data_IF_529278995236
#
_entry.id   IF_529278995236
#
_cell.length_a   1.000
_cell.length_b   1.000
_cell.length_c   1.000
_cell.angle_alpha   90.00
_cell.angle_beta   90.00
_cell.angle_gamma   90.00
#
_symmetry.space_group_name_H-M   'P 1'
#
loop_
_entity.id
_entity.type
_entity.pdbx_description
1 polymer ?
#
# COMPACT_ATOMS: atom_id res chain seq x y z
N UNK A 1 -56.66 21.39 -32.43
CA UNK A 1 -57.69 22.53 -32.51
C UNK A 1 -57.92 23.10 -31.40
N UNK A 2 -56.94 24.51 -31.29
CA UNK A 2 -57.06 25.39 -30.04
C UNK A 2 -56.51 24.43 -28.76
N UNK A 3 -55.82 25.37 -27.85
CA UNK A 3 -55.16 26.76 -27.46
C UNK A 3 -54.77 26.38 -25.88
N UNK A 4 -53.26 26.94 -25.72
CA UNK A 4 -53.46 28.29 -25.30
C UNK A 4 -52.72 28.14 -23.89
N UNK A 5 -51.63 28.90 -23.47
CA UNK A 5 -51.14 30.21 -22.95
C UNK A 5 -50.61 29.89 -21.07
N UNK A 6 -49.45 30.47 -21.27
CA UNK A 6 -48.79 30.90 -19.74
C UNK A 6 -49.36 30.04 -18.15
N UNK A 7 -48.62 30.13 -17.25
CA UNK A 7 -47.49 31.17 -17.09
C UNK A 7 -46.19 30.81 -16.04
N UNK A 8 -45.27 32.28 -16.12
CA UNK A 8 -44.27 32.93 -15.33
C UNK A 8 -42.93 31.93 -15.13
N UNK A 9 -41.85 32.57 -15.52
CA UNK A 9 -40.91 33.34 -15.00
C UNK A 9 -39.74 32.26 -14.17
N UNK A 10 -38.45 32.52 -14.13
CA UNK A 10 -37.18 33.91 -14.24
C UNK A 10 -36.72 33.91 -13.33
N UNK A 11 -34.94 34.53 -13.81
CA UNK A 11 -34.33 35.34 -14.47
C UNK A 11 -32.79 34.45 -15.29
N UNK A 12 -32.88 34.98 -16.39
CA UNK A 12 -32.25 35.99 -17.37
C UNK A 12 -30.56 36.61 -16.69
N UNK A 13 -29.65 36.07 -17.39
CA UNK A 13 -28.50 36.90 -17.24
C UNK A 13 -28.29 38.35 -18.08
N UNK A 14 -26.98 38.25 -17.82
CA UNK A 14 -26.44 39.63 -18.60
C UNK A 14 -25.05 39.45 -19.17
N UNK A 15 -24.99 39.84 -20.80
CA UNK A 15 -23.39 39.67 -20.96
C UNK A 15 -23.42 41.77 -21.88
N UNK A 16 -21.86 41.85 -21.56
CA UNK A 16 -21.28 43.24 -22.02
C UNK A 16 -21.68 43.71 -23.11
N UNK A 17 -21.48 44.96 -23.36
CA UNK A 17 -21.72 45.77 -24.40
C UNK A 17 -20.28 46.91 -24.00
N UNK A 18 -19.35 47.58 -24.96
CA UNK A 18 -18.05 48.52 -24.95
C UNK A 18 -18.57 49.77 -25.01
N UNK A 19 -18.04 50.56 -24.03
CA UNK A 19 -17.08 52.27 -24.40
C UNK A 19 -17.62 52.90 -25.50
N UNK A 20 -17.45 54.34 -25.22
CA UNK A 20 -16.09 54.87 -24.52
C UNK A 20 -17.00 56.33 -23.69
N UNK A 21 -15.62 57.06 -23.06
CA UNK A 21 -15.37 58.44 -23.05
C UNK A 21 -14.34 58.75 -22.38
N UNK A 22 -13.73 59.92 -22.16
CA UNK A 22 -12.08 60.43 -22.10
C UNK A 22 -11.90 61.36 -20.69
N UNK A 23 -10.69 60.99 -20.53
CA UNK A 23 -9.61 61.65 -19.77
C UNK A 23 -9.68 61.96 -18.08
N UNK A 24 -8.40 61.69 -17.57
CA UNK A 24 -7.72 62.80 -16.69
C UNK A 24 -6.41 62.46 -16.31
N UNK A 25 -5.34 63.08 -16.02
CA UNK A 25 -3.92 62.66 -15.83
C UNK A 25 -3.96 62.23 -14.88
N UNK A 26 -2.46 61.44 -14.26
CA UNK A 26 -1.16 61.48 -13.49
C UNK A 26 -0.01 59.96 -13.65
N UNK A 27 1.01 60.05 -13.17
CA UNK A 27 2.14 59.09 -13.65
C UNK A 27 1.99 57.92 -13.00
N UNK A 28 3.02 57.48 -13.75
CA UNK A 28 3.07 55.75 -13.41
C UNK A 28 4.55 55.84 -12.42
N UNK A 29 4.55 55.09 -11.30
CA UNK A 29 5.61 54.66 -10.58
C UNK A 29 6.10 53.28 -10.77
N UNK A 30 7.27 53.04 -10.99
CA UNK A 30 7.40 51.82 -11.74
C UNK A 30 8.37 51.15 -10.60
N UNK A 31 7.78 50.21 -9.70
CA UNK A 31 8.89 49.55 -8.88
C UNK A 31 9.06 48.10 -8.78
N UNK A 32 9.71 47.35 -8.72
CA UNK A 32 10.25 46.12 -9.16
C UNK A 32 9.23 44.48 -8.57
N UNK A 33 9.09 43.86 -8.96
CA UNK A 33 8.01 43.11 -8.54
C UNK A 33 9.12 42.39 -7.39
N UNK A 34 8.79 42.19 -6.51
CA UNK A 34 9.46 41.24 -5.73
C UNK A 34 8.74 40.20 -5.55
N UNK A 35 9.49 38.72 -6.02
CA UNK A 35 8.97 37.88 -5.99
C UNK A 35 7.99 37.08 -4.66
N UNK A 36 6.83 37.72 -5.22
CA UNK A 36 5.78 36.92 -3.93
C UNK A 36 5.43 35.45 -4.10
N UNK A 37 6.04 34.29 -3.30
CA UNK A 37 5.92 32.79 -3.05
C UNK A 37 4.19 33.13 -3.03
N UNK A 38 3.58 32.22 -4.74
CA UNK A 38 2.47 32.28 -4.60
C UNK A 38 1.63 31.14 -3.48
N UNK A 39 0.93 31.72 -2.75
CA UNK A 39 0.76 30.36 -2.13
C UNK A 39 -0.26 29.37 -3.08
N UNK A 40 -0.11 28.08 -1.99
CA UNK A 40 -0.98 27.34 -2.73
C UNK A 40 -2.33 26.90 -2.27
N UNK A 41 -3.19 27.72 -2.79
CA UNK A 41 -4.44 28.09 -2.25
C UNK A 41 -5.40 27.45 -2.72
N UNK A 42 -6.11 26.89 -2.23
CA UNK A 42 -6.83 25.69 -3.15
C UNK A 42 -8.24 25.83 -3.54
N UNK A 43 -8.76 26.80 -4.92
CA UNK A 43 -9.60 26.56 -5.82
C UNK A 43 -10.92 25.45 -4.96
N UNK A 44 -11.77 25.32 -4.04
CA UNK A 44 -12.60 24.12 -4.08
C UNK A 44 -12.70 23.46 -2.15
N UNK A 45 -13.85 24.18 -1.93
CA UNK A 45 -14.17 24.13 -0.61
C UNK A 45 -14.48 22.88 -0.05
N UNK A 46 -13.92 21.85 -0.02
CA UNK A 46 -13.24 20.73 1.17
C UNK A 46 -12.65 20.82 2.13
N UNK A 47 -12.92 20.65 3.52
CA UNK A 47 -12.18 20.67 4.38
C UNK A 47 -11.20 19.49 4.25
N UNK A 48 -9.89 19.58 4.05
CA UNK A 48 -9.16 18.27 3.87
C UNK A 48 -8.72 18.08 5.12
N UNK A 49 -8.11 16.72 5.05
CA UNK A 49 -8.01 15.52 6.46
C UNK A 49 -6.80 16.46 6.99
N UNK A 50 -6.98 16.52 8.67
CA UNK A 50 -6.23 17.01 9.69
C UNK A 50 -4.75 16.18 9.72
N UNK A 51 -3.36 16.62 10.06
CA UNK A 51 -2.43 15.91 10.01
C UNK A 51 -2.14 14.48 10.80
N UNK A 52 -3.53 14.77 12.23
CA UNK A 52 -3.44 13.81 12.64
C UNK A 52 -3.73 12.37 11.87
N UNK A 53 -5.03 12.99 11.19
CA UNK A 53 -5.96 11.88 10.10
C UNK A 53 -5.12 11.18 9.19
N UNK A 54 -4.34 12.50 8.60
CA UNK A 54 -3.23 11.70 7.32
C UNK A 54 -2.40 10.78 8.27
N UNK A 55 -1.55 11.07 9.37
CA UNK A 55 -0.99 10.20 9.92
C UNK A 55 -1.61 8.56 10.14
N UNK A 56 -2.32 8.73 10.94
CA UNK A 56 -3.34 7.54 10.95
C UNK A 56 -3.70 7.18 9.92
N UNK A 57 -4.05 7.49 8.99
CA UNK A 57 -4.12 6.48 7.34
C UNK A 57 -2.99 5.88 7.28
N UNK A 58 -1.58 7.20 7.12
CA UNK A 58 -0.36 6.48 6.12
C UNK A 58 0.04 5.32 7.38
N UNK A 59 -0.17 5.41 8.74
CA UNK A 59 0.21 4.25 9.57
C UNK A 59 -0.36 2.99 9.41
N UNK A 60 -1.82 3.63 8.82
CA UNK A 60 -2.79 1.95 8.41
C UNK A 60 -2.69 1.43 7.62
N UNK A 61 -1.99 2.47 6.26
CA UNK A 61 -1.47 2.07 4.98
C UNK A 61 -0.41 1.24 5.12
N UNK A 62 0.24 0.76 5.47
CA UNK A 62 1.57 0.26 5.85
C UNK A 62 1.41 -1.42 7.16
N UNK A 63 0.93 -0.72 8.00
CA UNK A 63 0.20 -1.81 8.94
C UNK A 63 -0.69 -2.92 9.00
N UNK A 64 -0.52 -3.82 7.94
CA UNK A 64 -0.88 -4.75 7.11
C UNK A 64 -0.13 -6.82 7.92
N UNK A 65 -0.83 -7.52 6.55
CA UNK A 65 0.19 -8.83 6.81
C UNK A 65 1.59 -8.51 6.68
N UNK A 66 2.09 -7.73 6.34
CA UNK A 66 3.72 -7.33 5.91
C UNK A 66 4.52 -7.54 7.13
N UNK A 67 3.67 -6.65 8.05
CA UNK A 67 4.10 -6.91 9.23
C UNK A 67 4.14 -7.72 9.77
N UNK A 68 3.23 -8.98 9.65
CA UNK A 68 3.01 -10.24 10.48
C UNK A 68 4.01 -11.19 10.02
N UNK A 69 4.66 -11.00 8.85
CA UNK A 69 5.68 -12.01 8.16
C UNK A 69 7.09 -11.33 8.24
N UNK A 70 7.34 -9.95 8.93
CA UNK A 70 8.60 -9.60 9.19
C UNK A 70 9.47 -10.65 10.13
N UNK A 71 9.11 -11.35 11.36
CA UNK A 71 9.63 -12.20 12.45
C UNK A 71 10.50 -13.69 11.29
N UNK A 72 9.61 -13.70 10.03
CA UNK A 72 10.43 -14.53 9.28
C UNK A 72 11.48 -14.01 8.58
N UNK A 73 10.86 -13.26 8.33
CA UNK A 73 11.88 -12.43 7.25
C UNK A 73 13.53 -12.18 8.25
N UNK A 74 13.06 -11.70 9.34
CA UNK A 74 14.42 -11.79 9.94
C UNK A 74 15.20 -13.02 10.59
N UNK A 75 14.74 -13.97 10.37
CA UNK A 75 14.94 -15.32 10.56
C UNK A 75 15.47 -15.53 9.06
N UNK A 76 15.50 -15.08 8.10
CA UNK A 76 16.12 -15.75 6.89
C UNK A 76 17.65 -14.34 6.35
N UNK A 77 17.72 -13.23 7.08
CA UNK A 77 18.34 -12.57 7.35
C UNK A 77 19.50 -12.36 8.41
N UNK A 78 19.15 -13.27 9.38
CA UNK A 78 19.69 -13.13 11.11
C UNK A 78 19.54 -12.27 11.62
N UNK A 79 19.40 -12.33 13.20
CA UNK A 79 18.93 -11.22 14.63
C UNK A 79 19.95 -9.75 14.24
N UNK A 80 21.14 -9.96 13.38
CA UNK A 80 21.53 -8.55 13.72
C UNK A 80 21.53 -8.35 12.18
N UNK A 81 21.17 -8.93 10.97
CA UNK A 81 21.57 -8.74 9.97
C UNK A 81 20.04 -7.75 9.47
N UNK A 82 19.31 -8.68 9.80
CA UNK A 82 17.63 -8.52 9.53
C UNK A 82 17.23 -7.13 9.94
N UNK A 83 17.69 -6.64 11.29
CA UNK A 83 16.97 -5.27 12.10
C UNK A 83 17.74 -4.58 11.03
N UNK A 84 18.56 -4.37 11.34
CA UNK A 84 20.12 -3.68 10.43
C UNK A 84 19.52 -3.45 8.90
N UNK A 85 19.51 -4.12 8.19
CA UNK A 85 18.90 -3.85 6.49
C UNK A 85 17.70 -3.44 6.66
N UNK A 86 16.31 -3.60 7.97
CA UNK A 86 15.06 -3.39 8.07
C UNK A 86 14.95 -1.72 8.14
N UNK A 87 16.12 -1.49 9.00
CA UNK A 87 16.60 0.20 9.11
C UNK A 87 17.06 0.82 8.11
N UNK A 88 18.23 0.49 7.12
CA UNK A 88 18.60 0.81 5.95
C UNK A 88 17.31 0.59 4.47
N UNK A 89 16.46 -0.17 4.26
CA UNK A 89 15.34 -0.32 3.49
C UNK A 89 14.38 0.60 3.88
N UNK A 90 13.59 0.86 5.13
CA UNK A 90 13.01 1.97 5.69
C UNK A 90 13.70 3.25 5.78
N UNK A 91 14.53 3.64 5.98
CA UNK A 91 15.30 5.24 5.22
C UNK A 91 15.22 5.25 3.66
N UNK A 92 15.78 3.91 3.06
CA UNK A 92 15.79 3.91 1.65
C UNK A 92 14.28 4.34 1.13
N UNK A 93 13.20 3.80 1.48
CA UNK A 93 11.70 3.84 0.84
C UNK A 93 11.62 4.90 1.77
N UNK A 94 11.44 5.40 2.81
CA UNK A 94 11.05 7.25 2.96
C UNK A 94 11.74 7.82 2.36
N UNK A 95 12.73 7.81 1.46
CA UNK A 95 13.56 8.85 0.48
C UNK A 95 13.13 9.06 -0.54
N UNK A 96 12.41 7.60 -0.94
CA UNK A 96 11.54 7.16 -2.29
C UNK A 96 9.98 8.22 -2.40
N UNK A 97 9.77 7.71 -1.39
CA UNK A 97 8.33 8.16 -0.78
C UNK A 97 8.37 9.79 -0.77
N UNK A 98 9.08 10.55 -0.57
CA UNK A 98 9.75 11.51 -0.39
C UNK A 98 10.15 12.91 -1.41
N UNK A 99 10.87 11.80 -2.49
CA UNK A 99 11.49 12.08 -3.62
C UNK A 99 10.25 11.76 -4.83
N UNK A 100 9.24 10.90 -4.54
CA UNK A 100 7.90 11.60 -5.08
C UNK A 100 7.23 12.14 -5.29
N UNK A 101 7.06 12.54 -3.74
CA UNK A 101 6.18 13.86 -3.75
C UNK A 101 6.69 15.15 -4.09
N UNK A 102 7.74 15.00 -4.02
CA UNK A 102 8.97 16.34 -4.37
C UNK A 102 8.44 16.33 -6.26
N UNK A 103 8.90 15.58 -6.84
CA UNK A 103 8.47 15.38 -8.40
C UNK A 103 7.03 15.52 -8.46
N UNK A 104 6.02 14.94 -7.71
CA UNK A 104 4.62 15.25 -8.09
C UNK A 104 4.28 16.89 -7.83
N UNK A 105 4.90 17.10 -6.82
CA UNK A 105 4.55 18.72 -5.89
C UNK A 105 4.94 19.96 -7.69
N UNK A 106 6.51 19.78 -7.62
CA UNK A 106 6.95 20.13 -8.70
C UNK A 106 6.25 20.50 -10.14
N UNK A 107 5.99 18.87 -10.39
CA UNK A 107 5.01 19.25 -12.13
C UNK A 107 3.76 19.08 -11.61
N UNK A 108 2.91 19.11 -10.80
CA UNK A 108 1.58 20.03 -10.57
C UNK A 108 1.80 21.53 -10.65
N UNK A 109 2.99 22.30 -9.94
CA UNK A 109 3.32 23.52 -10.21
C UNK A 109 3.07 23.63 -11.62
N UNK A 110 4.23 23.44 -12.22
CA UNK A 110 4.88 23.33 -13.74
C UNK A 110 3.67 23.08 -14.89
N UNK A 111 2.51 22.52 -14.51
CA UNK A 111 0.86 21.78 -15.47
C UNK A 111 0.24 22.97 -15.13
N UNK A 112 0.01 23.61 -14.45
CA UNK A 112 -0.75 24.05 -13.34
C UNK A 112 -2.18 23.52 -13.22
N UNK A 113 -1.51 22.08 -12.67
CA UNK A 113 -2.76 20.98 -12.38
C UNK A 113 -2.59 21.15 -10.71
N UNK A 114 -3.72 20.71 -9.99
CA UNK A 114 -4.30 20.60 -8.66
C UNK A 114 -3.47 19.17 -8.06
N UNK A 115 -3.63 18.33 -8.77
CA UNK A 115 -2.89 17.32 -8.38
C UNK A 115 -2.28 16.35 -9.57
N UNK A 116 -1.32 15.23 -9.07
CA UNK A 116 -1.49 14.12 -9.95
C UNK A 116 -1.29 12.86 -9.58
N UNK A 117 -1.97 11.94 -9.96
CA UNK A 117 -1.46 10.25 -10.00
C UNK A 117 -0.28 9.81 -9.94
N UNK A 118 0.14 8.85 -9.74
CA UNK A 118 1.55 8.71 -9.49
C UNK A 118 1.79 7.86 -10.94
N UNK A 119 0.46 7.28 -11.74
CA UNK A 119 0.76 7.10 -13.14
C UNK A 119 1.27 8.14 -14.36
N UNK A 120 0.85 9.69 -13.62
CA UNK A 120 0.97 11.10 -14.41
C UNK A 120 2.08 11.47 -14.10
N UNK A 121 2.35 11.53 -12.61
CA UNK A 121 3.85 12.23 -12.55
C UNK A 121 4.97 11.28 -13.61
N UNK A 122 4.85 10.01 -13.60
CA UNK A 122 5.40 9.47 -14.12
C UNK A 122 5.54 9.90 -16.20
N UNK A 123 4.49 9.79 -16.63
CA UNK A 123 3.87 10.61 -17.74
C UNK A 123 4.57 11.76 -17.71
N UNK A 124 3.77 12.86 -17.13
CA UNK A 124 4.61 13.85 -17.79
C UNK A 124 6.73 14.25 -16.87
N UNK A 125 7.11 13.31 -16.06
CA UNK A 125 8.12 13.52 -15.97
C UNK A 125 9.20 12.70 -17.34
N UNK A 126 8.75 12.00 -17.96
CA UNK A 126 9.43 11.27 -19.39
C UNK A 126 8.83 12.85 -20.28
N UNK A 127 7.94 13.46 -20.64
CA UNK A 127 7.72 14.45 -21.20
C UNK A 127 9.03 15.91 -21.53
N UNK A 128 9.14 16.02 -19.97
CA UNK A 128 10.81 16.74 -20.34
C UNK A 128 11.94 16.01 -20.94
N UNK A 129 12.16 14.95 -21.05
CA UNK A 129 12.70 14.16 -22.08
C UNK A 129 12.36 14.40 -23.25
N UNK A 130 13.34 14.49 -24.22
CA UNK A 130 12.72 15.19 -25.90
C UNK A 130 12.62 13.38 -26.72
N UNK A 131 13.35 12.75 -26.17
CA UNK A 131 13.63 10.65 -26.83
C UNK A 131 12.49 10.68 -26.08
N UNK A 132 12.29 10.84 -24.81
CA UNK A 132 11.22 9.92 -24.03
C UNK A 132 9.76 10.65 -24.26
N UNK A 133 9.52 11.53 -24.91
CA UNK A 133 8.47 12.40 -24.40
C UNK A 133 7.31 11.65 -25.40
N UNK A 134 7.59 10.95 -27.00
CA UNK A 134 6.91 10.24 -27.81
C UNK A 134 6.28 9.16 -26.69
N UNK A 135 7.34 8.33 -25.99
CA UNK A 135 6.68 7.47 -25.04
C UNK A 135 5.89 7.36 -23.76
N UNK A 136 5.92 8.92 -23.16
CA UNK A 136 5.33 9.35 -22.09
C UNK A 136 4.13 8.20 -21.54
N UNK A 137 2.87 8.20 -22.07
CA UNK A 137 1.99 7.25 -21.93
C UNK A 137 2.50 5.96 -21.48
N UNK A 138 3.85 5.03 -22.65
CA UNK A 138 3.68 4.05 -21.96
C UNK A 138 4.26 3.88 -20.69
N UNK A 139 5.12 5.16 -19.61
CA UNK A 139 5.53 4.88 -18.21
C UNK A 139 4.27 5.38 -17.88
N UNK A 140 3.08 5.79 -18.03
CA UNK A 140 2.10 5.71 -16.82
C UNK A 140 1.67 4.25 -17.29
N UNK A 141 1.41 3.74 -18.41
CA UNK A 141 0.53 2.20 -18.38
C UNK A 141 1.31 1.02 -17.77
N UNK A 142 2.83 1.40 -17.95
CA UNK A 142 3.76 0.40 -17.03
C UNK A 142 3.42 0.61 -14.54
N UNK A 143 3.52 1.59 -14.50
CA UNK A 143 3.69 2.28 -13.32
C UNK A 143 1.91 1.83 -13.10
N UNK A 144 1.22 1.74 -13.51
CA UNK A 144 -0.63 1.67 -13.61
C UNK A 144 -0.40 0.04 -13.22
N UNK A 145 0.24 -0.61 -13.96
CA UNK A 145 0.21 -2.28 -14.14
C UNK A 145 1.07 -2.48 -13.06
N UNK A 146 1.95 -2.07 -12.52
CA UNK A 146 2.51 -2.27 -11.37
C UNK A 146 1.88 -1.95 -10.08
N UNK A 147 1.63 -0.97 -10.21
CA UNK A 147 0.12 -0.64 -9.14
C UNK A 147 -0.88 -1.61 -9.39
N UNK A 148 -1.34 -2.11 -9.99
CA UNK A 148 -2.66 -2.99 -10.12
C UNK A 148 -1.99 -4.95 -9.87
N UNK A 149 -0.93 -5.37 -10.00
CA UNK A 149 -0.14 -6.46 -9.76
C UNK A 149 0.19 -6.17 -7.99
N UNK A 150 1.15 -5.18 -7.64
CA UNK A 150 0.86 -4.85 -6.12
C UNK A 150 -0.65 -5.32 -5.56
N UNK A 151 -1.35 -4.32 -5.82
CA UNK A 151 -2.49 -4.39 -4.86
C UNK A 151 -3.43 -5.52 -4.95
N UNK A 152 -3.21 -6.43 -6.32
CA UNK A 152 -4.38 -7.65 -6.79
C UNK A 152 -3.10 -8.91 -5.42
N UNK A 153 -1.73 -8.41 -5.44
CA UNK A 153 -0.44 -9.39 -5.16
C UNK A 153 -1.25 -9.31 -3.55
N UNK A 154 -1.62 -8.39 -2.71
CA UNK A 154 -2.11 -8.08 -1.61
C UNK A 154 -3.22 -8.80 -1.68
N UNK A 155 -4.20 -8.36 -2.04
CA UNK A 155 -5.56 -9.47 -2.25
C UNK A 155 -5.34 -10.73 -2.14
N UNK A 156 -3.89 -11.24 -2.33
CA UNK A 156 -3.74 -12.89 -2.49
C UNK A 156 -3.67 -12.89 -1.45
N UNK A 157 -2.14 -12.19 -0.69
CA UNK A 157 -1.55 -12.73 0.73
C UNK A 157 -3.01 -13.08 1.82
N UNK A 158 -4.05 -11.75 1.49
CA UNK A 158 -5.09 -11.31 2.02
C UNK A 158 -5.83 -13.16 2.40
N UNK A 159 -6.58 -13.61 1.26
CA UNK A 159 -6.56 -14.80 1.15
C UNK A 159 -6.11 -16.10 1.97
N UNK A 160 -5.08 -15.96 1.94
CA UNK A 160 -3.97 -17.08 2.11
C UNK A 160 -3.89 -16.57 3.63
N UNK A 161 -3.46 -15.43 4.20
CA UNK A 161 -4.16 -15.44 5.58
C UNK A 161 -5.04 -15.29 6.27
N UNK A 162 -5.68 -15.22 5.62
CA UNK A 162 -7.72 -15.86 6.06
C UNK A 162 -7.57 -17.23 6.33
N UNK A 163 -7.19 -17.97 5.41
CA UNK A 163 -7.55 -19.04 5.64
C UNK A 163 -6.56 -20.25 6.44
N UNK A 164 -5.90 -19.59 6.59
CA UNK A 164 -4.59 -20.57 7.79
C UNK A 164 -4.89 -19.96 8.99
N UNK A 165 -4.97 -18.50 9.48
CA UNK A 165 -5.63 -18.61 10.68
C UNK A 165 -6.84 -19.07 11.27
N UNK A 166 -7.64 -18.68 9.72
CA UNK A 166 -9.27 -19.61 10.48
C UNK A 166 -9.51 -21.38 10.31
N UNK A 167 -7.90 -22.22 9.40
CA UNK A 167 -7.94 -23.21 9.83
C UNK A 167 -7.31 -23.53 11.30
N UNK A 168 -6.32 -22.72 11.45
CA UNK A 168 -5.98 -23.40 13.07
C UNK A 168 -7.13 -22.81 13.90
N UNK A 169 -7.94 -22.11 13.67
CA UNK A 169 -9.12 -21.97 14.69
C UNK A 169 -9.88 -22.68 14.99
N UNK A 170 -10.24 -23.55 13.74
CA UNK A 170 -10.92 -24.75 13.74
C UNK A 170 -10.58 -26.08 14.01
N UNK A 171 -9.44 -25.90 13.73
CA UNK A 171 -8.33 -27.46 13.86
C UNK A 171 -8.09 -27.39 15.67
N UNK A 172 -7.84 -26.06 16.52
CA UNK A 172 -7.88 -26.22 17.85
C UNK A 172 -9.31 -26.54 18.91
N UNK A 173 -10.25 -25.74 17.77
CA UNK A 173 -11.48 -25.76 18.54
C UNK A 173 -12.12 -26.43 19.49
N UNK A 174 -11.38 -27.84 19.37
CA UNK A 174 -11.86 -29.34 20.46
C UNK A 174 -11.02 -29.07 21.49
N UNK A 175 -9.89 -28.60 21.08
CA UNK A 175 -8.62 -28.91 22.51
C UNK A 175 -8.25 -27.40 22.99
N UNK A 176 -9.05 -26.23 22.46
CA UNK A 176 -8.68 -24.81 23.03
C UNK A 176 -9.18 -24.93 24.70
N UNK A 177 -7.80 -24.69 25.47
CA UNK A 177 -8.13 -24.43 27.05
C UNK A 177 -8.20 -23.01 27.23
N UNK A 178 -8.80 -22.40 28.41
CA UNK A 178 -8.12 -21.38 29.10
C UNK A 178 -6.96 -21.23 29.70
N UNK A 179 -6.11 -22.30 29.80
CA UNK A 179 -5.06 -22.20 30.49
C UNK A 179 -3.69 -22.17 29.12
N UNK A 180 -3.29 -20.80 29.01
CA UNK A 180 -2.48 -20.45 27.92
C UNK A 180 -1.03 -20.88 28.79
N UNK A 181 -1.04 -21.08 29.80
CA UNK A 181 0.74 -21.91 30.23
C UNK A 181 1.18 -22.93 30.27
N UNK A 182 0.39 -24.25 29.90
CA UNK A 182 0.28 -25.14 29.58
C UNK A 182 0.44 -26.01 28.22
N UNK A 183 1.43 -26.63 27.75
CA UNK A 183 1.70 -26.56 26.55
C UNK A 183 1.24 -28.85 26.34
N UNK A 184 0.42 -29.12 27.35
CA UNK A 184 -0.61 -30.00 26.91
C UNK A 184 -1.57 -30.25 26.16
N UNK A 185 -1.78 -30.83 25.03
CA UNK A 185 -2.52 -31.58 24.60
C UNK A 185 -3.90 -30.89 24.24
N UNK A 186 -3.85 -29.68 23.11
CA UNK A 186 -4.74 -29.81 22.32
C UNK A 186 -4.43 -30.78 21.60
N UNK A 187 -5.63 -31.86 21.32
CA UNK A 187 -5.67 -32.74 20.66
C UNK A 187 -6.51 -32.00 18.15
N UNK A 188 -5.18 -31.91 17.88
CA UNK A 188 -5.78 -31.52 17.11
C UNK A 188 -6.45 -32.00 15.95
N UNK A 189 -7.32 -31.63 15.45
CA UNK A 189 -8.47 -32.80 14.76
C UNK A 189 -8.29 -32.05 13.00
N UNK A 190 -7.63 -32.89 12.59
CA UNK A 190 -7.21 -32.74 11.08
C UNK A 190 -8.71 -31.66 10.39
N UNK A 191 -8.25 -30.92 9.76
CA UNK A 191 -9.26 -30.21 9.38
C UNK A 191 -8.67 -30.56 7.74
N UNK A 192 -9.41 -29.47 6.67
CA UNK A 192 -9.55 -29.51 5.46
C UNK A 192 -8.12 -28.82 5.22
N UNK A 193 -7.90 -29.59 3.93
CA UNK A 193 -6.63 -28.18 3.04
C UNK A 193 -7.12 -27.13 3.14
N UNK A 194 -5.99 -25.86 3.53
CA UNK A 194 -6.15 -24.24 3.46
C UNK A 194 -7.08 -23.84 2.19
N UNK A 195 -6.63 -24.26 1.28
CA UNK A 195 -7.35 -24.21 -0.02
C UNK A 195 -8.88 -24.39 -0.15
N UNK A 196 -9.52 -25.00 0.70
CA UNK A 196 -10.61 -25.22 0.74
C UNK A 196 -11.28 -24.01 1.29
N UNK A 197 -10.88 -23.30 2.43
CA UNK A 197 -10.94 -22.04 3.12
C UNK A 197 -10.55 -20.87 2.30
N UNK A 198 -9.83 -20.92 1.20
CA UNK A 198 -9.96 -19.46 0.39
C UNK A 198 -11.07 -19.68 -0.66
N UNK A 199 -11.58 -21.07 -0.73
CA UNK A 199 -12.79 -21.35 -1.26
C UNK A 199 -14.43 -20.76 -0.80
N UNK A 200 -14.22 -21.29 0.45
CA UNK A 200 -15.56 -20.98 2.12
C UNK A 200 -15.58 -19.43 1.89
N UNK A 201 -14.03 -18.39 2.03
CA UNK A 201 -14.19 -16.96 1.68
C UNK A 201 -14.24 -16.26 0.90
N UNK A 202 -14.23 -16.89 -0.21
CA UNK A 202 -14.61 -16.20 -1.84
C UNK A 202 -16.04 -15.79 -1.91
N UNK A 203 -17.18 -16.15 -1.58
CA UNK A 203 -18.40 -15.57 -1.87
C UNK A 203 -18.58 -14.34 -1.19
N UNK A 204 -18.06 -14.31 0.24
CA UNK A 204 -18.14 -13.25 1.51
C UNK A 204 -17.19 -12.02 0.48
N UNK A 205 -15.76 -12.68 0.36
CA UNK A 205 -15.06 -11.35 -0.23
C UNK A 205 -15.90 -10.90 -2.04
N UNK A 206 -16.17 -11.73 -2.51
CA UNK A 206 -17.23 -11.05 -3.57
C UNK A 206 -18.24 -9.96 -3.07
N UNK A 207 -18.69 -10.45 -1.90
CA UNK A 207 -20.56 -9.62 -1.79
C UNK A 207 -19.94 -8.21 -1.28
N UNK A 208 -18.26 -8.69 -0.64
CA UNK A 208 -17.86 -6.88 0.06
C UNK A 208 -17.43 -6.04 -1.01
N UNK A 209 -16.93 -7.02 -2.06
CA UNK A 209 -15.99 -6.05 -3.19
C UNK A 209 -17.09 -5.23 -3.91
N UNK A 210 -18.58 -5.62 -3.99
CA UNK A 210 -19.52 -5.15 -4.38
C UNK A 210 -20.13 -3.87 -3.73
N UNK A 211 -20.24 -3.80 -2.50
CA UNK A 211 -19.68 -1.97 -2.17
C UNK A 211 -18.89 -1.02 -2.59
N UNK A 212 -19.56 -0.77 -3.74
CA UNK A 212 -18.99 0.61 -4.38
C UNK A 212 -18.27 1.82 -3.43
N UNK A 213 -19.33 2.12 -1.97
CA UNK A 213 -19.01 3.38 -1.59
C UNK A 213 -18.46 2.87 -0.38
N UNK A 214 -16.98 3.56 -0.49
CA UNK A 214 -16.36 3.37 0.67
C UNK A 214 -16.63 4.14 2.13
N UNK A 215 -17.61 5.28 1.77
CA UNK A 215 -18.33 5.46 3.08
C UNK A 215 -19.19 4.53 3.89
N UNK A 216 -19.57 3.55 3.37
CA UNK A 216 -20.54 2.20 4.33
C UNK A 216 -18.92 1.86 4.70
N UNK A 217 -17.65 1.48 4.41
CA UNK A 217 -16.71 0.72 4.94
C UNK A 217 -15.90 1.45 5.98
N UNK A 218 -16.24 2.74 5.96
CA UNK A 218 -15.36 3.64 6.82
C UNK A 218 -15.86 3.66 8.43
N UNK A 219 -16.79 3.02 8.76
CA UNK A 219 -17.21 2.93 10.10
C UNK A 219 -16.86 1.31 10.59
N UNK A 220 -16.85 0.54 9.71
CA UNK A 220 -16.18 -1.54 10.07
C UNK A 220 -14.64 -0.86 9.70
N UNK A 221 -14.42 -0.06 8.82
CA UNK A 221 -12.65 -0.01 8.62
C UNK A 221 -12.01 0.40 10.41
N UNK A 222 -12.76 1.46 11.04
CA UNK A 222 -12.48 2.02 11.94
C UNK A 222 -12.53 1.04 13.06
N UNK A 223 -13.64 0.30 13.09
CA UNK A 223 -13.42 -0.75 14.16
C UNK A 223 -12.47 -1.56 13.94
N UNK A 224 -12.06 -2.15 12.63
CA UNK A 224 -10.83 -3.24 12.15
C UNK A 224 -10.01 -2.88 12.44
N UNK A 225 -9.50 -1.47 11.94
CA UNK A 225 -8.12 -1.09 13.25
C UNK A 225 -7.74 -0.61 14.77
N UNK A 226 -9.27 -0.60 15.22
CA UNK A 226 -8.69 -0.60 16.49
C UNK A 226 -8.66 -1.83 16.79
N UNK A 227 -9.22 -3.60 16.50
CA UNK A 227 -9.14 -4.60 16.20
C UNK A 227 -8.03 -5.05 15.99
N UNK A 228 -7.35 -4.47 15.11
CA UNK A 228 -5.77 -4.73 14.84
C UNK A 228 -4.61 -4.30 15.55
N UNK A 229 -5.31 -3.14 16.69
CA UNK A 229 -4.29 -2.64 17.25
C UNK A 229 -4.14 -3.55 18.46
N UNK A 230 -5.57 -3.57 19.26
CA UNK A 230 -5.68 -4.32 20.23
C UNK A 230 -4.94 -5.39 20.50
N UNK A 231 -4.88 -6.67 18.85
CA UNK A 231 -4.16 -7.76 18.81
C UNK A 231 -2.93 -7.35 18.65
N UNK A 232 -2.06 -6.75 18.06
CA UNK A 232 -1.13 -6.34 18.01
C UNK A 232 -0.85 -6.11 19.11
N UNK A 233 -0.86 -5.66 20.33
CA UNK A 233 -0.39 -5.43 21.74
C UNK A 233 -0.43 -6.69 22.48
N UNK A 234 -1.70 -7.62 22.32
CA UNK A 234 -1.17 -9.05 22.52
C UNK A 234 -0.41 -10.10 22.34
N UNK A 235 -0.01 -9.66 20.40
CA UNK A 235 0.75 -10.37 20.50
C UNK A 235 2.36 -10.05 20.95
N UNK A 236 2.47 -8.44 21.04
CA UNK A 236 3.54 -8.29 21.65
C UNK A 236 3.75 -8.59 23.26
N UNK A 237 2.78 -8.58 23.70
CA UNK A 237 2.70 -9.36 24.80
C UNK A 237 3.23 -10.42 25.07
N UNK A 238 2.41 -11.25 24.60
CA UNK A 238 3.35 -12.71 24.50
C UNK A 238 4.22 -12.99 24.31
N UNK A 239 5.10 -12.17 23.01
CA UNK A 239 6.42 -12.30 22.61
C UNK A 239 7.65 -12.19 23.88
N UNK A 240 7.23 -10.98 24.49
CA UNK A 240 7.85 -10.50 25.65
C UNK A 240 8.16 -11.23 26.84
N UNK A 241 6.64 -11.92 26.75
CA UNK A 241 7.04 -12.78 27.79
C UNK A 241 7.29 -14.16 27.89
N UNK A 242 7.81 -14.49 26.67
CA UNK A 242 7.88 -15.55 26.19
C UNK A 242 9.47 -16.13 25.61
N UNK A 243 10.39 -14.98 26.00
CA UNK A 243 11.80 -14.95 25.48
C UNK A 243 12.34 -16.08 26.01
N UNK A 244 12.80 -16.95 25.40
CA UNK A 244 14.02 -18.33 25.13
C UNK A 244 15.19 -17.42 25.94
N UNK A 245 15.69 -18.30 27.28
CA UNK A 245 17.18 -17.94 27.88
C UNK A 245 17.57 -19.37 27.76
N UNK A 246 18.76 -19.46 27.07
CA UNK A 246 20.00 -18.64 26.33
C UNK A 246 19.11 -18.23 24.71
N UNK A 247 19.52 -16.91 24.66
CA UNK A 247 19.21 -16.87 23.00
C UNK A 247 19.92 -17.56 21.87
N UNK A 248 19.58 -18.60 21.91
CA UNK A 248 20.94 -19.06 20.78
C UNK A 248 20.09 -19.30 19.57
N UNK A 249 20.38 -18.15 18.34
CA UNK A 249 20.10 -17.71 17.65
C UNK A 249 21.32 -17.23 16.18
N UNK A 250 21.25 -17.60 15.03
CA UNK A 250 22.42 -17.33 14.12
C UNK A 250 22.35 -15.53 13.85
N UNK A 251 22.86 -15.20 14.46
CA UNK A 251 23.45 -13.35 14.23
C UNK A 251 23.21 -12.93 12.30
N UNK A 252 24.09 -13.87 11.83
CA UNK A 252 23.78 -13.41 10.39
C UNK A 252 23.21 -14.93 9.23
N UNK A 253 21.71 -14.81 9.13
CA UNK A 253 21.78 -15.64 8.10
C UNK A 253 22.12 -16.47 7.05
N UNK A 254 21.48 -17.29 6.34
CA UNK A 254 22.37 -17.99 5.11
C UNK A 254 22.32 -16.89 3.97
N UNK A 255 23.10 -16.66 3.08
CA UNK A 255 22.89 -15.49 1.81
C UNK A 255 21.66 -16.06 1.24
N UNK A 256 21.19 -17.24 0.42
CA UNK A 256 20.73 -17.86 -0.20
C UNK A 256 19.35 -17.23 0.14
N UNK A 257 18.55 -17.18 1.83
CA UNK A 257 18.04 -16.87 2.40
C UNK A 257 17.61 -15.26 2.16
N UNK A 258 18.48 -14.32 1.79
CA UNK A 258 18.17 -12.56 1.89
C UNK A 258 17.34 -12.37 0.93
N UNK A 259 17.14 -12.98 -0.08
CA UNK A 259 16.45 -12.33 -1.36
C UNK A 259 15.17 -12.64 -0.69
N UNK A 260 14.85 -13.29 0.23
CA UNK A 260 13.34 -13.72 0.75
C UNK A 260 13.23 -12.35 1.72
N UNK A 261 14.03 -12.07 2.72
CA UNK A 261 13.96 -11.24 3.38
C UNK A 261 13.80 -9.88 2.85
N UNK A 262 14.43 -9.10 1.37
CA UNK A 262 14.44 -7.95 0.33
C UNK A 262 13.05 -8.45 0.11
N UNK A 263 12.07 -9.60 0.00
CA UNK A 263 11.05 -9.43 -0.87
C UNK A 263 9.73 -9.33 0.34
N UNK A 264 10.11 -9.38 0.95
CA UNK A 264 9.18 -9.64 2.60
C UNK A 264 9.41 -8.16 3.22
N UNK A 265 10.72 -7.34 3.18
CA UNK A 265 10.78 -6.29 3.68
C UNK A 265 10.31 -4.89 2.54
N UNK A 266 10.33 -5.18 1.62
CA UNK A 266 9.88 -4.20 0.35
C UNK A 266 8.71 -4.64 0.55
N UNK A 267 7.67 -5.43 0.50
CA UNK A 267 6.28 -6.08 0.43
C UNK A 267 6.03 -5.26 1.93
N UNK A 268 6.77 -5.15 3.00
CA UNK A 268 6.21 -4.44 4.31
C UNK A 268 6.42 -3.06 4.09
N UNK A 269 7.11 -2.66 3.61
CA UNK A 269 7.15 -1.07 3.20
C UNK A 269 6.70 -0.46 2.43
N UNK A 270 5.69 -1.10 1.56
CA UNK A 270 4.93 -0.79 0.19
C UNK A 270 3.94 0.29 0.82
N UNK A 271 4.00 1.27 0.80
CA UNK A 271 2.75 2.63 1.00
C UNK A 271 2.79 3.45 0.00
N UNK A 272 3.45 3.13 -0.83
CA UNK A 272 3.94 4.22 -2.17
C UNK A 272 2.91 5.00 -2.89
N UNK A 273 1.53 3.32 -3.12
CA UNK A 273 0.37 3.87 -3.90
C UNK A 273 -0.58 4.59 -3.04
N UNK A 274 -0.03 4.76 -1.90
CA UNK A 274 -1.42 5.71 -0.92
C UNK A 274 -0.33 7.25 -0.44
N UNK A 275 0.25 6.90 -0.73
CA UNK A 275 1.04 8.67 -0.54
C UNK A 275 0.82 9.95 -1.28
N UNK A 276 0.37 9.92 -2.82
CA UNK A 276 -0.02 10.76 -3.61
C UNK A 276 -1.68 11.30 -2.74
N UNK A 277 -1.97 9.92 -3.31
CA UNK A 277 -3.71 10.15 -2.69
C UNK A 277 -4.00 11.23 -1.36
N UNK A 278 -2.95 10.43 -0.27
CA UNK A 278 -2.93 11.02 0.99
C UNK A 278 -2.49 12.53 1.16
N UNK A 279 -1.24 12.95 0.57
CA UNK A 279 -0.82 14.42 0.62
C UNK A 279 -1.72 15.10 -0.15
N UNK A 280 -2.89 14.56 -1.37
CA UNK A 280 -3.76 15.06 -2.28
C UNK A 280 -5.14 15.38 -1.55
N UNK A 281 -5.72 14.88 -0.34
CA UNK A 281 -6.40 15.14 0.55
C UNK A 281 -5.53 16.05 2.38
N UNK A 282 -4.48 16.38 2.28
CA UNK A 282 -4.39 16.91 3.73
C UNK A 282 -4.81 18.22 3.31
N UNK A 283 -4.85 19.34 4.36
CA UNK A 283 -5.17 20.23 4.32
C UNK A 283 -4.27 21.39 4.04
N UNK A 284 -2.63 21.53 4.68
CA UNK A 284 -1.79 21.94 3.99
C UNK A 284 -0.54 20.90 3.55
N UNK A 285 -0.66 20.78 2.39
CA UNK A 285 0.36 19.86 1.72
C UNK A 285 1.64 20.10 1.79
N UNK A 286 2.12 21.32 2.08
CA UNK A 286 3.42 21.76 2.51
C UNK A 286 4.07 21.01 3.89
N UNK A 287 3.51 20.44 4.83
CA UNK A 287 3.59 19.83 5.68
C UNK A 287 3.39 18.14 5.46
N UNK A 288 3.20 17.67 4.25
CA UNK A 288 3.23 16.02 4.14
C UNK A 288 4.30 15.94 4.56
N UNK A 289 5.61 16.45 4.09
CA UNK A 289 6.63 15.81 4.37
C UNK A 289 6.93 15.19 5.82
N UNK A 290 6.47 16.26 6.63
CA UNK A 290 6.87 15.99 8.06
C UNK A 290 5.75 14.79 8.61
N UNK A 291 4.67 14.66 7.96
CA UNK A 291 3.84 13.56 8.44
C UNK A 291 4.36 11.93 8.06
N UNK A 292 4.86 12.31 6.48
CA UNK A 292 5.85 10.88 6.10
C UNK A 292 6.60 10.24 6.93
N UNK A 293 7.99 11.33 7.26
CA UNK A 293 8.63 11.32 8.40
C UNK A 293 8.43 10.57 9.69
N UNK A 294 7.61 11.31 10.25
CA UNK A 294 6.95 10.82 11.73
C UNK A 294 5.95 9.33 11.38
N UNK A 295 5.29 9.41 10.34
CA UNK A 295 4.65 8.28 10.08
C UNK A 295 5.28 6.96 9.79
N UNK A 296 6.64 7.16 8.93
CA UNK A 296 7.57 5.96 8.76
C UNK A 296 8.34 5.65 9.63
N UNK A 297 8.93 6.93 10.43
CA UNK A 297 9.57 6.64 11.75
C UNK A 297 9.14 5.84 12.25
N UNK A 298 7.72 5.67 12.70
CA UNK A 298 6.94 5.05 13.49
C UNK A 298 6.88 3.35 12.87
N UNK A 299 6.51 3.26 11.47
CA UNK A 299 6.21 2.21 10.96
C UNK A 299 7.92 1.18 10.90
N UNK A 300 8.80 2.29 10.59
CA UNK A 300 10.07 1.22 10.88
C UNK A 300 10.43 0.46 11.69
N UNK A 301 10.24 1.62 13.23
CA UNK A 301 10.39 1.23 14.77
C UNK A 301 9.50 -0.01 15.16
N UNK A 302 8.07 0.30 14.58
CA UNK A 302 7.50 -1.33 15.12
C UNK A 302 8.19 -2.36 13.75
N UNK A 303 8.57 -2.24 12.76
CA UNK A 303 8.81 -3.20 11.90
C UNK A 303 10.10 -3.80 12.62
N UNK A 304 10.82 -3.09 13.09
CA UNK A 304 12.45 -3.54 13.64
C UNK A 304 12.27 -4.12 14.70
N UNK A 305 10.99 -3.58 15.90
CA UNK A 305 10.65 -4.53 17.07
C UNK A 305 9.90 -5.37 16.85
N UNK A 306 9.06 -5.52 16.21
CA UNK A 306 8.41 -7.03 16.06
C UNK A 306 8.60 -8.15 15.08
N UNK A 307 9.45 -7.38 14.55
CA UNK A 307 11.21 -8.97 13.53
C UNK A 307 11.70 -9.60 14.22
N UNK A 308 12.40 -8.34 14.94
CA UNK A 308 13.17 -8.84 16.01
C UNK A 308 12.78 -9.64 17.26
N UNK A 309 11.83 -9.21 18.11
CA UNK A 309 11.34 -9.74 19.19
C UNK A 309 10.14 -11.08 18.81
N UNK A 310 10.07 -11.31 17.54
CA UNK A 310 9.28 -12.35 17.19
C UNK A 310 10.01 -13.31 16.36
N UNK A 311 11.29 -13.31 16.27
CA UNK A 311 12.38 -14.54 15.79
C UNK A 311 13.06 -14.43 17.46
N UNK A 312 13.44 -13.25 17.91
CA UNK A 312 13.94 -14.17 19.53
C UNK A 312 12.57 -15.11 20.11
N UNK A 313 11.62 -14.57 20.27
CA UNK A 313 10.20 -15.97 20.80
C UNK A 313 10.53 -17.25 19.95
N UNK A 314 10.27 -17.22 18.58
CA UNK A 314 10.03 -18.33 17.53
C UNK A 314 10.89 -19.15 17.32
N UNK A 315 12.08 -18.20 17.93
CA UNK A 315 13.50 -19.11 16.65
C UNK A 315 12.79 -19.18 15.31
N UNK A 316 13.56 -20.73 15.42
CA UNK A 316 13.49 -21.63 13.77
C UNK A 316 11.86 -22.13 13.75
N UNK A 317 11.15 -22.23 14.44
CA UNK A 317 9.91 -22.11 14.28
C UNK A 317 9.01 -21.47 14.21
N UNK A 318 9.26 -20.12 13.96
CA UNK A 318 8.49 -19.20 13.07
C UNK A 318 7.88 -19.76 11.34
N UNK A 319 6.49 -19.45 12.07
CA UNK A 319 6.28 -19.64 9.84
C UNK A 319 5.41 -18.44 9.46
N UNK A 320 5.06 -18.25 8.05
CA UNK A 320 4.57 -17.34 7.56
C UNK A 320 4.28 -16.04 8.03
N UNK A 321 3.51 -15.94 9.35
CA UNK A 321 2.89 -15.29 10.15
C UNK A 321 2.55 -15.30 11.28
N UNK A 322 3.80 -14.44 12.02
CA UNK A 322 3.49 -14.28 13.40
C UNK A 322 2.45 -15.44 14.05
N UNK A 323 1.45 -14.84 13.71
CA UNK A 323 -0.03 -15.06 14.43
C UNK A 323 0.01 -16.85 13.94
N UNK A 324 0.51 -17.63 13.14
CA UNK A 324 0.28 -18.95 13.46
C UNK A 324 1.19 -19.46 14.47
N UNK A 325 1.81 -19.27 15.18
CA UNK A 325 2.79 -19.24 15.98
C UNK A 325 2.38 -19.30 17.52
N UNK A 326 0.95 -18.42 17.63
CA UNK A 326 0.27 -18.26 18.86
C UNK A 326 -0.52 -19.57 19.22
N UNK A 327 -0.20 -19.48 20.33
CA UNK A 327 -0.51 -20.70 20.85
C UNK A 327 -2.31 -21.33 21.23
N UNK A 328 -2.53 -22.23 21.59
CA UNK A 328 -3.93 -22.41 21.00
C UNK A 328 -4.91 -22.42 22.54
N UNK A 329 -4.72 -20.96 23.13
CA UNK A 329 -5.38 -20.91 24.26
C UNK A 329 -6.66 -19.75 23.59
N UNK A 330 -7.86 -19.73 24.28
CA UNK A 330 -9.41 -19.08 23.76
C UNK A 330 -9.01 -17.55 23.37
N UNK A 331 -7.84 -17.15 24.12
CA UNK A 331 -7.08 -15.52 24.40
C UNK A 331 -6.74 -15.16 22.38
N UNK A 332 -5.46 -16.19 22.48
CA UNK A 332 -4.68 -15.70 21.37
C UNK A 332 -5.80 -16.76 19.85
N UNK A 333 -7.03 -17.51 19.80
CA UNK A 333 -7.94 -17.63 19.11
C UNK A 333 -8.53 -16.61 18.54
N UNK A 334 -8.72 -15.62 19.59
CA UNK A 334 -10.02 -14.50 19.82
C UNK A 334 -8.54 -13.53 18.45
N UNK A 335 -7.54 -13.52 19.24
CA UNK A 335 -6.74 -12.67 18.06
C UNK A 335 -6.00 -12.94 16.94
N UNK A 336 -6.51 -14.22 16.60
CA UNK A 336 -6.43 -14.57 15.33
C UNK A 336 -8.04 -14.26 14.06
N UNK A 337 -8.35 -14.41 15.00
CA UNK A 337 -10.40 -14.12 14.57
C UNK A 337 -10.14 -12.75 14.40
N UNK A 338 -9.85 -11.56 15.45
CA UNK A 338 -9.74 -10.39 15.42
C UNK A 338 -8.78 -9.61 14.64
N UNK A 339 -7.63 -10.62 14.08
CA UNK A 339 -6.82 -9.65 13.13
C UNK A 339 -7.29 -9.89 11.59
N UNK A 340 -8.13 -11.51 11.05
CA UNK A 340 -8.80 -11.69 10.70
C UNK A 340 -10.14 -11.13 9.91
N UNK A 341 -10.60 -10.91 11.00
CA UNK A 341 -11.91 -9.50 10.84
C UNK A 341 -11.14 -7.98 9.71
N UNK A 342 -10.15 -7.95 10.70
CA UNK A 342 -9.43 -6.48 10.19
C UNK A 342 -8.92 -7.10 9.07
N UNK A 343 -7.89 -7.89 8.20
CA UNK A 343 -7.60 -7.80 7.14
C UNK A 343 -8.75 -8.14 5.93
N UNK A 344 -9.76 -8.89 6.33
CA UNK A 344 -10.58 -9.13 5.46
C UNK A 344 -11.38 -7.60 5.29
N UNK A 345 -11.65 -6.47 5.95
CA UNK A 345 -12.17 -5.18 5.81
C UNK A 345 -10.90 -4.55 4.72
N UNK A 346 -10.11 -4.83 5.52
CA UNK A 346 -8.59 -4.39 4.48
C UNK A 346 -8.70 -4.78 3.04
N UNK A 347 -9.01 -5.90 2.64
CA UNK A 347 -9.19 -6.21 1.00
C UNK A 347 -9.66 -5.56 0.52
N UNK A 348 -10.82 -4.86 1.02
CA UNK A 348 -12.08 -4.29 0.30
C UNK A 348 -11.22 -2.80 -0.02
N UNK A 349 -10.41 -2.26 0.55
CA UNK A 349 -9.59 -1.25 0.50
C UNK A 349 -8.60 -1.00 -0.87
N UNK A 350 -7.70 -2.24 -0.15
CA UNK A 350 -6.58 -2.25 -1.05
C UNK A 350 -7.17 -2.98 -2.59
N UNK A 351 -8.74 -3.50 -2.62
CA UNK A 351 -9.13 -4.24 -4.16
C UNK A 351 -9.66 -3.06 -4.55
N UNK A 352 -9.87 -1.76 -3.75
CA UNK A 352 -10.27 -0.41 -4.35
C UNK A 352 -9.66 0.30 -5.59
N UNK A 353 -8.32 0.07 -5.59
CA UNK A 353 -7.21 0.94 -6.11
C UNK A 353 -7.05 0.25 -7.69
N UNK A 354 -6.92 -1.19 -8.07
CA UNK A 354 -6.85 -1.92 -8.93
C UNK A 354 -7.92 -1.45 -9.83
N UNK A 355 -9.65 -1.45 -9.07
CA UNK A 355 -11.05 -1.66 -9.29
C UNK A 355 -11.04 0.30 -10.07
N UNK A 356 -10.38 1.30 -9.36
CA UNK A 356 -10.69 2.87 -9.95
C UNK A 356 -9.84 2.46 -11.31
N UNK A 357 -8.62 2.09 -11.27
CA UNK A 357 -7.65 2.09 -12.56
C UNK A 357 -8.08 1.27 -13.33
N UNK A 358 -9.10 -0.08 -13.16
CA UNK A 358 -9.48 -1.48 -14.64
C UNK A 358 -10.95 -0.62 -15.04
N UNK A 359 -11.38 -0.34 -14.19
CA UNK A 359 -13.17 -0.25 -14.21
C UNK A 359 -13.35 0.90 -14.99
N UNK A 360 -13.44 2.42 -14.80
CA UNK A 360 -14.11 3.08 -15.37
C UNK A 360 -13.06 3.41 -16.75
N UNK A 361 -12.23 2.79 -17.86
CA UNK A 361 -11.81 2.73 -18.86
C UNK A 361 -12.81 1.61 -19.92
N UNK A 362 -13.04 0.70 -18.93
CA UNK A 362 -13.69 -0.48 -19.41
C UNK A 362 -15.20 0.29 -19.39
N UNK A 363 -15.93 0.28 -18.43
CA UNK A 363 -17.52 0.74 -18.65
C UNK A 363 -17.55 2.42 -19.37
N UNK A 364 -16.47 2.75 -19.67
CA UNK A 364 -16.63 4.21 -20.63
C UNK A 364 -16.63 3.42 -22.11
N UNK A 365 -16.51 2.43 -22.32
CA UNK A 365 -16.61 1.66 -23.88
C UNK A 365 -17.89 1.04 -24.32
N UNK A 366 -18.69 1.10 -22.93
CA UNK A 366 -19.87 -0.10 -23.44
C UNK A 366 -21.25 0.92 -23.06
N UNK A 367 -22.17 0.74 -23.49
CA UNK A 367 -23.62 1.22 -23.56
C UNK A 367 -24.17 1.18 -21.87
N UNK A 368 -24.71 2.42 -21.87
CA UNK A 368 -24.47 2.75 -19.97
C UNK A 368 -25.85 1.44 -19.48
N UNK A 369 -26.86 0.92 -20.53
CA UNK A 369 -27.44 -0.34 -19.97
C UNK A 369 -26.43 -1.68 -19.32
N UNK A 370 -25.03 -1.57 -19.92
CA UNK A 370 -24.04 -2.98 -19.27
C UNK A 370 -23.63 -2.23 -18.57
N UNK A 371 -23.48 -1.13 -18.41
CA UNK A 371 -22.43 -0.15 -17.35
C UNK A 371 -21.87 -1.25 -16.15
N UNK A 372 -22.99 -1.02 -15.62
CA UNK A 372 -23.64 -1.75 -13.92
C UNK A 372 -23.01 -3.58 -14.14
N UNK A 373 -23.50 -4.02 -14.99
CA UNK A 373 -22.69 -5.45 -15.49
C UNK A 373 -21.11 -5.77 -15.66
N UNK A 374 -20.52 -4.64 -16.69
CA UNK A 374 -19.44 -4.72 -16.75
C UNK A 374 -18.63 -4.26 -15.18
N UNK A 375 -19.01 -3.65 -14.59
CA UNK A 375 -18.32 -3.12 -13.49
C UNK A 375 -18.27 -4.28 -12.45
N UNK A 376 -19.54 -5.21 -12.22
CA UNK A 376 -19.68 -6.25 -11.43
C UNK A 376 -18.94 -7.15 -11.75
N UNK A 377 -19.00 -7.56 -13.57
CA UNK A 377 -18.59 -8.74 -13.59
C UNK A 377 -16.91 -8.86 -13.42
N UNK A 378 -16.29 -7.32 -13.88
CA UNK A 378 -14.77 -7.04 -13.63
C UNK A 378 -14.36 -7.30 -12.69
N UNK A 379 -14.95 -6.92 -11.18
CA UNK A 379 -14.89 -7.08 -9.83
C UNK A 379 -14.56 -8.50 -9.19
N UNK A 380 -15.51 -9.14 -9.99
CA UNK A 380 -15.99 -10.67 -9.73
C UNK A 380 -14.69 -11.28 -10.79
N UNK A 381 -14.02 -11.45 -11.85
CA UNK A 381 -13.17 -11.73 -12.26
C UNK A 381 -11.82 -11.68 -11.68
N UNK A 382 -11.31 -9.91 -10.64
CA UNK A 382 -10.52 -9.73 -10.48
C UNK A 382 -10.21 -10.63 -8.88
N UNK A 383 -11.48 -10.82 -8.78
CA UNK A 383 -11.50 -11.26 -7.17
C UNK A 383 -11.24 -13.03 -7.62
N UNK A 384 -11.74 -13.48 -8.39
CA UNK A 384 -11.62 -14.88 -9.10
C UNK A 384 -10.18 -14.97 -9.22
N UNK A 385 -9.94 -14.31 -10.15
CA UNK A 385 -7.90 -14.23 -10.15
C UNK A 385 -7.18 -14.37 -9.03
N UNK A 386 -7.18 -12.98 -8.00
CA UNK A 386 -6.98 -13.41 -6.81
C UNK A 386 -7.03 -15.07 -6.25
N UNK A 387 -7.98 -15.18 -5.93
CA UNK A 387 -8.14 -16.55 -5.40
C UNK A 387 -7.47 -17.32 -5.98
N UNK A 388 -7.84 -17.52 -7.08
CA UNK A 388 -7.05 -19.05 -7.91
C UNK A 388 -5.09 -18.44 -7.81
N UNK A 389 -4.70 -17.21 -7.67
CA UNK A 389 -3.30 -17.35 -7.68
C UNK A 389 -3.06 -17.73 -5.91
N UNK A 390 -3.75 -17.24 -5.18
CA UNK A 390 -3.57 -17.87 -3.21
C UNK A 390 -3.86 -19.07 -3.54
N UNK A 391 -4.45 -19.60 -4.48
CA UNK A 391 -4.87 -21.39 -4.31
C UNK A 391 -3.61 -21.90 -5.10
N UNK A 392 -2.74 -21.50 -5.95
CA UNK A 392 -1.96 -21.78 -6.80
C UNK A 392 -0.63 -21.88 -6.05
N UNK A 393 -0.13 -20.57 -5.09
CA UNK A 393 0.43 -20.56 -4.29
C UNK A 393 0.18 -20.38 -2.42
N UNK A 394 -0.02 -21.51 -1.74
CA UNK A 394 -0.77 -21.51 -0.45
C UNK A 394 0.48 -21.31 0.51
N UNK A 395 1.45 -20.98 0.23
CA UNK A 395 2.33 -20.12 1.00
C UNK A 395 2.46 -18.71 1.28
N UNK A 396 1.75 -18.17 2.70
CA UNK A 396 2.02 -16.75 2.95
C UNK A 396 3.28 -16.51 2.80
N UNK A 397 4.31 -17.18 3.23
CA UNK A 397 5.68 -16.46 3.16
C UNK A 397 6.64 -16.11 1.66
N UNK A 398 5.84 -17.48 0.58
CA UNK A 398 6.37 -16.73 -0.99
C UNK A 398 5.58 -15.93 -1.48
N UNK A 399 4.27 -16.31 -1.24
CA UNK A 399 3.22 -14.93 -1.89
C UNK A 399 4.02 -13.53 -1.41
N UNK A 400 4.19 -13.20 -0.07
CA UNK A 400 4.69 -12.06 0.86
C UNK A 400 5.90 -11.41 -0.37
N UNK A 401 6.86 -12.20 -0.50
CA UNK A 401 8.32 -12.45 -0.56
C UNK A 401 8.27 -11.91 -2.48
N UNK A 402 7.40 -12.59 -3.22
CA UNK A 402 7.41 -12.35 -4.74
C UNK A 402 6.70 -11.43 -5.27
N UNK A 403 5.60 -11.06 -3.93
CA UNK A 403 4.76 -9.73 -4.18
C UNK A 403 5.47 -9.09 -4.60
N UNK A 404 6.56 -8.93 -2.99
CA UNK A 404 7.50 -7.59 -2.69
C UNK A 404 8.72 -7.64 -3.78
N UNK A 405 9.08 -8.80 -4.22
CA UNK A 405 10.63 -8.50 -5.15
C UNK A 405 10.00 -8.26 -6.73
N UNK A 406 9.06 -8.77 -7.06
CA UNK A 406 8.66 -8.06 -8.59
C UNK A 406 8.02 -6.59 -8.32
N UNK A 407 6.79 -6.46 -8.13
CA UNK A 407 6.07 -5.32 -7.74
C UNK A 407 5.97 -4.37 -6.89
N UNK A 408 6.40 -4.05 -5.67
CA UNK A 408 6.60 -3.16 -5.22
C UNK A 408 7.86 -2.92 -4.99
N UNK A 409 8.80 -3.75 -5.58
CA UNK A 409 10.52 -3.24 -5.55
C UNK A 409 10.51 -2.26 -6.86
N UNK A 410 9.78 -2.44 -7.73
CA UNK A 410 9.79 -1.74 -9.04
C UNK A 410 9.22 -0.31 -9.17
N UNK A 411 7.88 -0.20 -8.19
CA UNK A 411 6.80 0.94 -7.38
C UNK A 411 7.87 1.88 -6.52
N UNK A 412 8.54 1.23 -5.60
CA UNK A 412 8.87 1.86 -4.61
C UNK A 412 10.51 2.26 -4.85
N UNK A 413 11.56 1.48 -5.39
CA UNK A 413 12.82 1.64 -5.77
C UNK A 413 13.37 2.18 -7.05
N UNK A 414 13.02 1.30 -7.96
CA UNK A 414 13.21 1.68 -9.51
C UNK A 414 12.61 3.59 -9.78
N UNK A 415 11.27 3.29 -9.69
CA UNK A 415 10.34 4.27 -10.25
C UNK A 415 10.47 5.33 -9.82
N UNK A 416 10.78 5.62 -8.62
CA UNK A 416 10.98 7.00 -8.05
C UNK A 416 12.45 7.75 -8.20
N UNK A 417 13.34 7.10 -8.14
CA UNK A 417 14.75 7.36 -8.67
C UNK A 417 14.63 7.97 -10.07
N UNK A 418 13.90 7.09 -10.71
CA UNK A 418 14.17 7.43 -12.21
C UNK A 418 13.26 8.86 -12.31
N UNK A 419 12.06 8.91 -11.70
CA UNK A 419 11.12 9.59 -12.14
C UNK A 419 11.78 11.25 -11.54
N UNK A 420 12.99 11.33 -10.88
CA UNK A 420 13.26 12.41 -10.17
C UNK A 420 14.71 12.73 -11.29
N UNK A 421 15.63 11.88 -11.44
CA UNK A 421 16.20 12.15 -12.71
C UNK A 421 15.75 12.63 -13.80
N UNK A 422 14.27 12.13 -14.44
CA UNK A 422 13.56 12.27 -15.50
C UNK A 422 12.92 14.28 -14.94
N UNK A 423 12.07 14.61 -14.02
CA UNK A 423 11.84 14.96 -13.60
C UNK A 423 12.72 16.90 -13.57
N UNK A 424 13.67 16.48 -13.47
CA UNK A 424 14.63 17.84 -12.85
C UNK A 424 16.30 17.70 -13.76
N UNK A 425 15.84 17.05 -15.13
CA UNK A 425 17.06 16.66 -15.96
C UNK A 425 17.29 18.49 -16.74
N UNK A 426 16.14 19.50 -16.67
CA UNK A 426 15.88 20.37 -17.07
C UNK A 426 16.42 21.56 -16.43
N UNK A 427 16.78 21.17 -15.16
CA UNK A 427 17.47 22.42 -14.61
C UNK A 427 18.64 21.87 -13.36
N UNK A 428 19.35 21.19 -14.05
CA UNK A 428 21.04 20.55 -13.83
C UNK A 428 21.27 19.77 -12.50
N UNK A 429 20.60 18.85 -12.39
CA UNK A 429 20.95 17.65 -11.41
C UNK A 429 22.39 17.79 -10.94
N UNK A 430 23.05 17.58 -9.44
CA UNK A 430 23.92 17.36 -9.17
C UNK A 430 24.35 16.11 -9.32
N UNK A 431 25.74 15.95 -9.59
CA UNK A 431 26.10 14.40 -10.33
C UNK A 431 25.95 13.24 -8.87
N UNK A 432 26.21 14.01 -7.67
CA UNK A 432 25.95 12.72 -6.61
C UNK A 432 24.29 12.68 -6.35
N UNK A 433 23.36 13.29 -6.51
CA UNK A 433 22.11 13.07 -6.83
C UNK A 433 21.62 11.75 -7.83
N UNK A 434 22.35 12.23 -9.03
CA UNK A 434 22.49 11.02 -10.18
C UNK A 434 22.82 9.70 -9.25
N UNK A 435 23.70 9.86 -8.87
CA UNK A 435 24.98 8.44 -8.95
C UNK A 435 23.65 7.71 -7.72
N UNK A 436 23.18 8.61 -6.29
CA UNK A 436 22.33 7.94 -5.29
C UNK A 436 21.06 7.52 -6.27
N UNK A 437 20.41 8.29 -6.74
CA UNK A 437 19.48 7.38 -7.75
C UNK A 437 19.76 6.50 -8.40
N UNK A 438 20.99 6.01 -9.07
CA UNK A 438 21.00 5.40 -9.72
C UNK A 438 21.44 3.84 -8.74
N UNK A 439 22.10 4.16 -7.73
CA UNK A 439 22.94 2.96 -6.75
C UNK A 439 20.95 2.75 -6.43
N UNK A 440 20.02 2.75 -6.06
CA UNK A 440 18.88 3.02 -5.32
C UNK A 440 18.12 2.19 -6.42
N UNK A 441 17.97 2.38 -7.37
CA UNK A 441 17.69 1.96 -8.42
C UNK A 441 17.89 0.23 -8.56
N UNK A 442 19.36 0.39 -9.03
CA UNK A 442 19.95 -0.93 -9.49
C UNK A 442 19.81 -1.68 -8.04
N UNK A 443 19.90 -1.43 -6.66
CA UNK A 443 19.72 -2.52 -5.87
C UNK A 443 17.89 -2.81 -5.98
N UNK A 444 17.37 -1.82 -6.18
CA UNK A 444 16.07 -2.34 -6.51
C UNK A 444 15.74 -3.46 -7.59
N UNK A 445 16.40 -3.26 -8.72
CA UNK A 445 16.76 -4.16 -9.48
C UNK A 445 17.14 -5.92 -9.21
N UNK A 446 18.51 -5.57 -8.28
CA UNK A 446 19.08 -6.48 -8.25
C UNK A 446 18.21 -7.69 -7.17
N UNK A 447 17.50 -6.85 -6.33
CA UNK A 447 16.16 -7.37 -4.89
C UNK A 447 15.01 -7.96 -6.54
N UNK A 448 14.77 -7.19 -7.31
CA UNK A 448 13.83 -7.58 -7.87
C UNK A 448 14.13 -8.97 -8.76
N UNK A 449 14.91 -9.16 -9.30
CA UNK A 449 15.33 -10.42 -10.22
C UNK A 449 16.46 -11.11 -8.99
N UNK A 450 17.09 -11.19 -7.95
CA UNK A 450 16.96 -12.17 -7.28
C UNK A 450 16.17 -12.83 -6.20
N UNK A 451 15.09 -11.68 -5.88
CA UNK A 451 14.06 -11.82 -5.20
C UNK A 451 12.94 -12.65 -5.40
N UNK A 452 12.67 -12.32 -6.95
CA UNK A 452 12.07 -12.90 -7.90
C UNK A 452 12.43 -14.65 -8.39
N UNK A 453 13.90 -14.91 -8.28
CA UNK A 453 13.94 -15.98 -8.74
C UNK A 453 14.32 -17.20 -7.66
N UNK A 454 14.62 -16.70 -6.24
CA UNK A 454 14.50 -17.76 -5.23
C UNK A 454 13.37 -18.04 -4.65
N UNK A 455 12.16 -16.72 -4.65
CA UNK A 455 10.51 -17.20 -4.15
C UNK A 455 10.07 -18.37 -5.33
N UNK A 456 10.45 -17.79 -6.70
CA UNK A 456 9.73 -19.23 -7.71
C UNK A 456 10.46 -20.21 -7.60
N UNK A 457 11.91 -20.30 -7.36
CA UNK A 457 12.65 -21.98 -6.94
C UNK A 457 12.01 -22.43 -5.86
N UNK A 458 12.14 -21.57 -4.87
CA UNK A 458 11.34 -21.81 -3.82
C UNK A 458 9.79 -22.46 -3.62
N UNK A 459 8.90 -21.95 -4.30
CA UNK A 459 7.76 -22.20 -4.79
C UNK A 459 7.42 -23.59 -5.67
N UNK A 460 8.89 -23.42 -6.38
CA UNK A 460 8.47 -25.19 -7.32
C UNK A 460 8.74 -26.33 -6.43
N UNK A 461 9.72 -26.13 -5.46
CA UNK A 461 10.72 -27.05 -4.33
C UNK A 461 9.00 -27.15 -3.66
N UNK A 462 8.81 -26.31 -3.13
CA UNK A 462 7.38 -26.99 -2.07
C UNK A 462 6.01 -27.23 -2.81
N UNK A 463 5.53 -27.12 -4.05
CA UNK A 463 5.13 -27.53 -4.74
C UNK A 463 5.00 -28.76 -5.16
#
# INVERSE_FOLDING_TARGET
MASDINYQDGPVFPQINESPEDNDDEPIHLDSPSRKQSEYERIGGRAGSSFLQILIHLLKGNIGTGLLGLPLAVKNAGLVLGPLSLLVMGIVAVHCMHILVNCSHHLSIKLGKPFLSYGEAVEYGMENVSWLRRHSVWGRRLVNLFLIITQLGFCCVYFVFLSDNFKQVIEAANGTTMNCNTNETAVIVPSFDSRIYMVIFLPFIIALVFTRNLKFLTPFSFMANLVMCVSLVLIYYYCITHIPHPINLPLVGKPGDYPLFFGTAIFAFEGIGVVLPLENKMQKPQNFSKVLYLGMGIVTMLYISLGTIGYICFGARIGGSITLNLPDCWMYQIVKLLYSFGIYITYALQFYVPAEILIPPAVARVRPRWALLVDLSIRVGLVLLTCALAILIPELDLVISLVGSISSSALALIFPPLLHILTFHTEGILAWVIIKNIVISFLGLVGFVAGTYVSIVEIIKRS
#
